data_IF_833822958663
#
_entry.id   IF_833822958663
#
_cell.length_a   1.000
_cell.length_b   1.000
_cell.length_c   1.000
_cell.angle_alpha   90.00
_cell.angle_beta   90.00
_cell.angle_gamma   90.00
#
_symmetry.space_group_name_H-M   'P 1'
#
loop_
_entity.id
_entity.type
_entity.pdbx_description
1 polymer ?
#
# COMPACT_ATOMS: atom_id res chain seq x y z
N UNK A 1 -9.10 19.40 -16.88
CA UNK A 1 -7.69 19.42 -16.28
C UNK A 1 -6.85 18.52 -16.80
N UNK A 2 -7.05 17.85 -17.82
CA UNK A 2 -6.17 17.56 -18.32
C UNK A 2 -4.46 18.37 -19.08
N UNK A 3 -3.53 18.54 -18.55
CA UNK A 3 -2.25 19.15 -18.84
C UNK A 3 -2.24 19.51 -20.28
N UNK A 4 -0.88 19.71 -20.36
CA UNK A 4 -0.46 20.62 -22.06
C UNK A 4 -0.23 18.87 -22.62
N UNK A 5 -0.81 17.95 -23.02
CA UNK A 5 -0.68 16.53 -23.45
C UNK A 5 -1.03 16.74 -25.30
N UNK A 6 -0.20 16.27 -25.89
CA UNK A 6 0.32 16.38 -27.84
C UNK A 6 0.35 15.00 -27.75
N UNK A 7 -0.42 14.47 -28.75
CA UNK A 7 -0.08 13.08 -29.98
C UNK A 7 1.64 13.95 -30.63
N UNK A 8 2.31 12.40 -31.25
CA UNK A 8 3.25 12.57 -31.64
C UNK A 8 3.50 13.40 -33.02
N UNK A 9 2.06 13.47 -33.66
CA UNK A 9 1.66 14.24 -35.30
C UNK A 9 1.44 15.61 -34.08
N UNK A 10 1.59 16.18 -32.99
CA UNK A 10 1.65 17.70 -32.71
C UNK A 10 0.03 17.87 -32.25
N UNK A 11 -0.88 16.67 -32.45
CA UNK A 11 -2.12 17.11 -32.35
C UNK A 11 -2.94 17.19 -30.68
N UNK A 12 -3.58 18.15 -30.46
CA UNK A 12 -3.81 18.05 -29.30
C UNK A 12 -5.39 17.04 -28.76
N UNK A 13 -5.56 15.81 -28.07
CA UNK A 13 -6.30 15.14 -27.54
C UNK A 13 -7.88 16.21 -27.51
N UNK A 14 -8.96 15.64 -28.14
CA UNK A 14 -10.08 16.22 -27.84
C UNK A 14 -10.64 15.55 -26.27
N UNK A 15 -9.83 16.39 -25.01
CA UNK A 15 -10.54 15.94 -23.77
C UNK A 15 -12.31 16.19 -23.65
N UNK A 16 -12.36 16.85 -23.86
CA UNK A 16 -14.00 16.77 -24.51
C UNK A 16 -14.63 15.09 -24.08
N UNK A 17 -14.50 14.14 -25.41
CA UNK A 17 -14.54 13.28 -25.84
C UNK A 17 -13.85 11.99 -25.07
N UNK A 18 -12.67 12.28 -24.73
CA UNK A 18 -12.22 11.61 -23.88
C UNK A 18 -12.96 11.76 -22.11
N UNK A 19 -13.38 12.66 -21.38
CA UNK A 19 -14.09 12.81 -20.18
C UNK A 19 -15.53 11.74 -20.14
N UNK A 20 -16.57 12.42 -21.76
CA UNK A 20 -17.54 11.80 -21.93
C UNK A 20 -17.37 10.29 -22.17
N UNK A 21 -16.05 9.51 -22.33
CA UNK A 21 -15.99 8.05 -22.83
C UNK A 21 -15.78 7.21 -21.66
N UNK A 22 -14.27 8.26 -20.75
CA UNK A 22 -14.16 7.41 -19.56
C UNK A 22 -15.89 7.36 -18.73
N UNK A 23 -16.41 8.66 -18.07
CA UNK A 23 -17.82 8.84 -18.12
C UNK A 23 -18.76 7.87 -18.15
N UNK A 24 -19.02 7.25 -19.68
CA UNK A 24 -19.43 6.21 -19.97
C UNK A 24 -18.94 4.63 -19.80
N UNK A 25 -17.87 4.61 -20.16
CA UNK A 25 -17.03 3.17 -19.69
C UNK A 25 -17.13 3.04 -18.44
N UNK A 26 -17.47 4.09 -17.21
CA UNK A 26 -17.41 3.79 -15.92
C UNK A 26 -19.15 3.36 -15.71
N UNK A 27 -20.27 4.10 -15.83
CA UNK A 27 -21.21 3.46 -16.27
C UNK A 27 -21.94 2.16 -16.81
N UNK A 28 -21.10 1.27 -18.07
CA UNK A 28 -21.17 0.34 -18.81
C UNK A 28 -20.66 -0.58 -18.37
N UNK A 29 -19.86 -0.46 -17.34
CA UNK A 29 -18.83 -1.27 -16.47
C UNK A 29 -19.36 -1.34 -15.61
N UNK A 30 -19.88 -0.72 -14.22
CA UNK A 30 -20.55 -0.93 -13.45
C UNK A 30 -22.03 -1.69 -14.18
N UNK A 31 -22.84 -1.46 -14.69
CA UNK A 31 -23.86 -2.26 -14.95
C UNK A 31 -23.73 -3.50 -15.39
N UNK A 32 -22.40 -3.87 -16.23
CA UNK A 32 -21.83 -5.35 -16.39
C UNK A 32 -21.33 -5.99 -15.41
N UNK A 33 -20.77 -5.21 -14.35
CA UNK A 33 -20.65 -6.18 -12.60
C UNK A 33 -22.26 -6.85 -11.94
N UNK A 34 -23.16 -5.95 -12.13
CA UNK A 34 -24.44 -6.68 -12.21
C UNK A 34 -24.73 -7.57 -12.63
N UNK A 35 -24.51 -8.31 -13.70
CA UNK A 35 -24.36 -9.25 -14.33
C UNK A 35 -23.93 -10.12 -14.11
N UNK A 36 -21.99 -10.05 -14.04
CA UNK A 36 -20.79 -10.93 -14.11
C UNK A 36 -20.04 -10.46 -12.95
N UNK A 37 -19.37 -11.13 -12.22
CA UNK A 37 -18.45 -10.34 -11.44
C UNK A 37 -16.99 -10.52 -12.58
N UNK A 38 -16.79 -9.35 -12.56
CA UNK A 38 -15.42 -8.80 -13.63
C UNK A 38 -14.19 -8.54 -12.57
N UNK A 39 -13.12 -9.59 -12.50
CA UNK A 39 -12.18 -8.88 -12.01
C UNK A 39 -11.29 -8.11 -12.78
N UNK A 40 -11.13 -8.02 -14.05
CA UNK A 40 -9.95 -6.90 -14.40
C UNK A 40 -11.37 -6.12 -15.67
N UNK A 41 -11.06 -5.35 -16.24
CA UNK A 41 -9.90 -4.10 -15.92
C UNK A 41 -10.10 -4.35 -14.62
N UNK A 42 -8.50 -3.80 -12.99
CA UNK A 42 -8.41 -3.45 -12.42
C UNK A 42 -8.74 -1.85 -12.57
N UNK A 43 -9.64 -0.91 -12.13
CA UNK A 43 -10.34 0.61 -12.34
C UNK A 43 -9.67 1.01 -11.31
N UNK A 44 -8.84 2.15 -11.87
CA UNK A 44 -8.40 3.56 -10.31
C UNK A 44 -9.34 4.66 -10.93
N UNK A 45 -9.68 5.50 -10.51
CA UNK A 45 -10.54 6.23 -10.23
C UNK A 45 -9.59 7.30 -9.54
N UNK A 46 -9.51 8.97 -10.64
CA UNK A 46 -7.98 9.58 -10.29
C UNK A 46 -9.06 11.30 -10.19
N UNK A 47 -9.24 11.57 -9.09
CA UNK A 47 -9.51 12.91 -8.71
C UNK A 47 -7.96 13.90 -8.03
N UNK A 48 -8.91 15.38 -8.44
CA UNK A 48 -7.70 16.24 -8.38
C UNK A 48 -8.49 17.27 -7.23
N UNK A 49 -7.86 17.64 -6.17
CA UNK A 49 -8.58 18.69 -5.11
C UNK A 49 -7.87 19.56 -4.94
N UNK A 50 -8.23 20.98 -5.07
CA UNK A 50 -8.08 21.94 -4.11
C UNK A 50 -7.11 22.33 -2.73
N UNK A 51 -7.35 21.53 -2.04
CA UNK A 51 -6.90 21.10 -0.84
C UNK A 51 -8.08 21.59 0.04
N UNK A 52 -9.52 21.66 -0.23
CA UNK A 52 -10.61 21.52 0.42
C UNK A 52 -11.43 20.47 -0.61
N UNK A 53 -11.69 20.77 -1.57
CA UNK A 53 -12.59 19.50 -2.45
C UNK A 53 -12.23 19.47 -3.72
N UNK A 54 -12.70 18.03 -4.30
CA UNK A 54 -12.60 17.38 -5.24
C UNK A 54 -12.80 18.61 -6.10
N UNK A 55 -12.12 19.20 -7.69
CA UNK A 55 -12.13 20.24 -8.53
C UNK A 55 -13.49 19.57 -9.52
N UNK A 56 -13.31 18.61 -10.28
CA UNK A 56 -14.60 18.06 -10.71
C UNK A 56 -15.65 17.54 -9.59
N UNK A 57 -16.78 18.32 -9.42
CA UNK A 57 -17.65 17.84 -8.19
C UNK A 57 -18.17 17.03 -9.09
N UNK A 58 -18.97 16.95 -10.54
CA UNK A 58 -19.84 16.01 -10.98
C UNK A 58 -19.18 14.68 -11.20
N UNK A 59 -17.76 14.76 -11.26
CA UNK A 59 -17.22 13.36 -11.11
C UNK A 59 -16.63 12.68 -10.06
N UNK A 60 -16.60 13.78 -8.65
CA UNK A 60 -16.60 13.33 -7.43
C UNK A 60 -18.40 12.47 -7.21
N UNK A 61 -19.14 13.12 -7.75
CA UNK A 61 -20.58 12.68 -7.45
C UNK A 61 -20.99 11.17 -8.56
N UNK A 62 -20.76 11.64 -9.31
CA UNK A 62 -20.16 9.92 -9.94
C UNK A 62 -19.23 8.93 -9.63
N UNK A 63 -18.23 9.03 -8.74
CA UNK A 63 -17.09 7.87 -8.13
C UNK A 63 -18.12 7.41 -6.87
N UNK A 64 -18.91 8.32 -6.46
CA UNK A 64 -19.89 8.41 -4.92
C UNK A 64 -21.01 7.25 -5.51
N UNK A 65 -21.91 7.86 -6.17
CA UNK A 65 -22.86 7.00 -7.12
C UNK A 65 -22.29 5.59 -7.35
N UNK A 66 -21.34 5.63 -7.98
CA UNK A 66 -20.43 4.00 -8.11
C UNK A 66 -20.31 3.01 -7.66
N UNK A 67 -20.07 4.10 -6.03
CA UNK A 67 -19.85 2.72 -4.91
C UNK A 67 -20.87 2.49 -3.89
N UNK A 68 -21.71 3.65 -4.30
CA UNK A 68 -23.40 2.88 -3.77
C UNK A 68 -24.00 1.98 -4.16
N UNK A 69 -23.77 1.39 -5.95
CA UNK A 69 -24.38 0.79 -7.03
C UNK A 69 -23.38 -0.44 -6.53
N UNK A 70 -22.80 -0.34 -5.79
CA UNK A 70 -21.38 -1.94 -5.39
C UNK A 70 -20.26 -2.27 -6.19
N UNK A 71 -20.24 -0.95 -7.11
CA UNK A 71 -19.05 -0.59 -7.91
C UNK A 71 -17.86 -1.21 -7.60
N UNK A 72 -16.42 -1.98 -7.94
CA UNK A 72 -15.52 -1.72 -6.51
C UNK A 72 -14.30 -1.56 -8.20
N UNK A 73 -13.52 0.01 -7.37
CA UNK A 73 -12.44 0.49 -7.67
C UNK A 73 -11.64 1.11 -7.00
N UNK A 74 -10.70 1.18 -7.45
CA UNK A 74 -9.57 2.07 -6.66
C UNK A 74 -9.92 3.60 -6.42
N UNK A 75 -9.95 4.58 -4.98
CA UNK A 75 -9.67 5.81 -5.33
C UNK A 75 -8.17 6.56 -5.16
N UNK A 76 -7.87 7.43 -6.04
CA UNK A 76 -6.61 7.89 -6.09
C UNK A 76 -7.23 9.20 -6.09
N UNK A 77 -6.52 10.24 -5.21
CA UNK A 77 -6.71 11.54 -4.31
C UNK A 77 -5.43 12.11 -4.82
N UNK A 78 -5.49 13.13 -5.57
CA UNK A 78 -4.06 13.82 -5.46
C UNK A 78 -4.39 15.40 -5.72
N UNK A 79 -3.17 15.99 -5.28
CA UNK A 79 -3.20 17.84 -5.44
C UNK A 79 -2.68 18.16 -7.25
N UNK A 80 -2.17 17.35 -7.90
CA UNK A 80 -2.02 17.73 -9.13
C UNK A 80 -2.55 16.87 -10.16
N UNK A 81 -2.86 16.93 -11.29
CA UNK A 81 -3.11 15.95 -12.58
C UNK A 81 -1.87 15.62 -13.15
N UNK A 82 -0.76 15.40 -12.64
CA UNK A 82 0.84 15.01 -13.09
C UNK A 82 0.90 13.84 -12.37
N UNK A 83 -0.27 13.40 -11.00
CA UNK A 83 0.10 12.66 -10.32
C UNK A 83 -0.85 11.31 -10.47
N UNK A 84 0.00 10.31 -10.85
CA UNK A 84 -0.50 9.19 -11.06
C UNK A 84 -0.65 7.87 -10.45
N UNK A 85 -1.66 7.22 -9.58
CA UNK A 85 -1.73 5.91 -9.34
C UNK A 85 -1.59 4.27 -10.03
N UNK A 86 -1.10 3.72 -9.89
CA UNK A 86 -0.99 2.21 -10.42
C UNK A 86 -1.85 1.36 -9.27
N UNK A 87 -2.43 0.36 -9.99
CA UNK A 87 -2.92 -0.65 -9.17
C UNK A 87 -2.10 -1.58 -8.35
N UNK A 88 -0.90 -1.19 -8.13
CA UNK A 88 0.51 -1.69 -7.16
C UNK A 88 0.36 -0.81 -6.45
N UNK A 89 -0.06 0.01 -5.76
CA UNK A 89 0.02 0.89 -4.88
C UNK A 89 1.23 1.99 -5.44
N UNK A 90 1.92 1.77 -6.76
CA UNK A 90 3.24 2.86 -6.69
C UNK A 90 2.23 4.05 -7.67
N UNK A 91 3.20 5.25 -6.66
CA UNK A 91 2.78 6.78 -6.44
C UNK A 91 3.58 7.47 -7.73
N UNK A 92 3.37 8.02 -8.63
CA UNK A 92 4.72 8.22 -9.75
C UNK A 92 3.96 10.29 -9.42
N UNK A 93 4.97 10.55 -9.34
CA UNK A 93 5.06 12.20 -9.43
C UNK A 93 5.75 12.85 -10.16
N UNK A 94 5.42 13.50 -11.20
CA UNK A 94 6.26 13.81 -12.17
C UNK A 94 7.05 15.27 -11.86
N UNK A 95 6.51 16.03 -10.68
CA UNK A 95 6.90 17.21 -10.72
C UNK A 95 8.14 17.07 -9.72
N UNK A 96 8.71 16.13 -9.17
CA UNK A 96 9.48 16.13 -8.14
C UNK A 96 10.91 15.16 -9.26
N UNK A 97 10.63 14.71 -9.92
CA UNK A 97 11.23 13.87 -10.71
C UNK A 97 12.22 14.83 -11.53
N UNK A 98 13.05 15.21 -11.56
CA UNK A 98 14.08 16.28 -12.45
C UNK A 98 14.52 15.98 -14.17
N UNK A 99 13.33 15.26 -14.34
CA UNK A 99 13.00 15.38 -16.09
C UNK A 99 12.92 16.33 -16.59
N UNK A 100 13.41 16.77 -17.58
CA UNK A 100 13.40 18.27 -18.18
C UNK A 100 11.81 18.28 -18.49
N UNK A 101 11.37 19.49 -18.59
CA UNK A 101 10.22 20.10 -19.00
C UNK A 101 10.03 19.73 -20.91
N UNK A 102 11.09 19.74 -21.35
CA UNK A 102 11.29 19.38 -22.63
C UNK A 102 10.79 17.82 -23.30
N UNK A 103 11.05 17.48 -22.44
CA UNK A 103 10.46 15.17 -22.23
C UNK A 103 8.90 15.24 -22.25
N UNK A 104 8.18 15.82 -21.94
CA UNK A 104 6.11 16.42 -22.51
C UNK A 104 5.38 15.44 -22.13
N UNK A 105 6.01 13.88 -21.52
CA UNK A 105 5.75 12.87 -20.66
C UNK A 105 5.94 12.49 -20.20
N UNK A 106 5.23 13.25 -18.88
CA UNK A 106 5.22 12.93 -17.56
C UNK A 106 4.30 12.21 -16.64
N UNK A 107 5.19 11.04 -16.01
CA UNK A 107 4.02 9.84 -15.08
C UNK A 107 3.77 9.10 -15.97
N UNK A 108 4.15 8.89 -17.60
CA UNK A 108 3.66 8.06 -18.04
C UNK A 108 5.24 7.41 -18.52
N UNK A 109 5.06 5.90 -18.76
CA UNK A 109 6.29 5.29 -19.07
C UNK A 109 7.02 5.18 -17.69
N UNK A 110 7.04 5.23 -16.80
CA UNK A 110 7.14 5.02 -15.40
C UNK A 110 6.98 3.85 -14.40
N UNK A 111 7.58 3.39 -14.05
CA UNK A 111 6.91 2.32 -12.87
C UNK A 111 8.22 1.63 -11.44
N UNK A 112 8.51 0.55 -11.42
CA UNK A 112 9.42 -0.20 -10.82
C UNK A 112 10.07 -0.89 -11.51
N UNK A 113 11.11 -0.80 -11.34
CA UNK A 113 12.02 -2.27 -11.97
C UNK A 113 12.41 -3.40 -11.14
N UNK A 114 12.51 -3.08 -9.84
CA UNK A 114 12.50 -4.00 -9.00
C UNK A 114 12.30 -3.46 -8.07
N UNK A 115 11.77 -4.56 -7.23
CA UNK A 115 11.76 -4.33 -5.70
C UNK A 115 12.58 -5.24 -4.56
N UNK A 116 13.23 -4.63 -3.90
CA UNK A 116 13.72 -5.56 -2.37
C UNK A 116 12.57 -5.21 -1.45
N UNK A 117 11.94 -5.84 -0.88
CA UNK A 117 11.52 -5.81 0.76
C UNK A 117 11.81 -6.29 1.89
N UNK A 118 12.23 -4.82 2.66
CA UNK A 118 12.93 -5.52 4.10
C UNK A 118 11.63 -5.99 4.65
N UNK A 119 11.87 -7.06 5.82
CA UNK A 119 10.77 -7.31 6.89
C UNK A 119 12.07 -6.81 7.86
N UNK A 120 10.82 -5.70 8.24
CA UNK A 120 11.13 -5.16 9.36
C UNK A 120 10.76 -5.98 10.99
N UNK A 121 9.89 -6.71 10.95
CA UNK A 121 9.78 -7.89 12.10
C UNK A 121 11.22 -8.36 12.20
N UNK A 122 12.15 -9.10 11.32
CA UNK A 122 13.01 -9.72 11.60
C UNK A 122 13.76 -8.19 11.93
N UNK A 123 14.11 -7.50 11.08
CA UNK A 123 15.27 -6.24 11.72
C UNK A 123 15.04 -5.71 12.73
N UNK A 124 14.09 -5.22 13.18
CA UNK A 124 13.43 -5.11 14.65
C UNK A 124 14.57 -6.25 15.68
N UNK A 125 13.99 -7.02 15.21
CA UNK A 125 14.59 -8.39 16.72
C UNK A 125 15.69 -8.70 16.30
N UNK A 126 16.37 -8.56 15.34
CA UNK A 126 17.62 -8.66 15.40
C UNK A 126 18.67 -7.25 15.88
N UNK A 127 18.16 -6.05 15.75
CA UNK A 127 18.34 -5.04 16.02
C UNK A 127 18.49 -5.20 17.56
N UNK A 128 17.42 -5.57 18.54
CA UNK A 128 17.17 -5.68 19.93
C UNK A 128 18.49 -6.84 20.37
N UNK A 129 18.59 -7.88 19.32
CA UNK A 129 19.12 -8.99 20.21
C UNK A 129 20.74 -8.17 20.09
N UNK A 130 21.48 -7.57 19.18
CA UNK A 130 22.29 -7.11 19.17
C UNK A 130 22.71 -5.73 20.36
N UNK A 131 21.58 -4.71 20.44
CA UNK A 131 21.65 -4.17 21.52
C UNK A 131 21.65 -4.78 23.12
N UNK A 132 20.87 -5.85 23.18
CA UNK A 132 21.15 -7.02 24.29
C UNK A 132 23.09 -7.21 24.54
N UNK A 133 23.54 -8.25 23.82
CA UNK A 133 24.93 -7.98 23.87
C UNK A 133 25.58 -6.89 24.19
N UNK A 134 25.66 -5.74 23.32
CA UNK A 134 26.21 -4.68 23.74
C UNK A 134 26.41 -3.83 25.02
N UNK A 135 24.47 -3.87 25.54
CA UNK A 135 24.53 -3.53 27.00
C UNK A 135 24.76 -4.65 28.08
N UNK A 136 24.87 -5.82 27.52
CA UNK A 136 25.55 -6.85 28.42
C UNK A 136 27.23 -6.64 29.10
N UNK A 137 27.75 -6.30 27.47
CA UNK A 137 29.44 -5.91 27.35
C UNK A 137 29.53 -4.62 28.26
N UNK A 138 28.62 -3.64 28.35
CA UNK A 138 28.60 -2.26 28.89
C UNK A 138 28.28 -2.33 30.51
N UNK A 139 27.35 -3.17 30.67
CA UNK A 139 27.55 -3.30 32.84
C UNK A 139 28.61 -4.47 32.80
N UNK A 140 29.21 -4.83 32.55
CA UNK A 140 30.43 -5.46 32.95
C UNK A 140 31.58 -4.40 33.10
N UNK A 141 31.39 -3.19 32.16
CA UNK A 141 32.02 -2.26 32.49
C UNK A 141 31.61 -1.48 33.14
N UNK A 142 30.81 -1.03 33.48
CA UNK A 142 29.89 0.01 34.25
C UNK A 142 29.17 -0.84 35.81
N UNK A 143 30.61 -0.54 36.45
CA UNK A 143 29.87 -0.70 37.99
C UNK A 143 28.97 0.23 38.79
N UNK A 144 27.43 0.59 38.09
CA UNK A 144 26.77 1.17 38.32
C UNK A 144 25.44 0.23 38.27
N UNK A 145 24.42 -0.11 39.22
CA UNK A 145 23.53 -0.93 38.92
C UNK A 145 22.48 -0.76 37.76
N UNK A 146 22.30 -0.52 36.79
CA UNK A 146 21.10 -0.75 36.05
C UNK A 146 20.90 -2.26 35.80
N UNK A 147 19.93 -2.85 36.11
CA UNK A 147 19.20 -4.10 36.04
C UNK A 147 18.99 -3.99 34.52
N UNK A 148 19.57 -5.15 34.46
CA UNK A 148 19.83 -6.29 33.01
C UNK A 148 17.67 -6.25 32.30
N UNK A 149 17.88 -5.84 30.88
CA UNK A 149 16.51 -5.89 30.31
C UNK A 149 16.24 -7.55 30.59
N UNK A 150 15.53 -7.93 31.30
CA UNK A 150 14.34 -8.49 31.18
C UNK A 150 13.93 -9.38 29.93
N UNK A 151 13.35 -10.54 29.30
CA UNK A 151 12.16 -10.70 28.16
C UNK A 151 11.39 -9.20 28.20
N UNK A 152 11.02 -9.06 27.26
CA UNK A 152 9.89 -7.98 27.18
C UNK A 152 8.36 -8.36 27.61
N UNK A 153 8.31 -9.33 27.93
CA UNK A 153 7.24 -10.04 29.15
C UNK A 153 6.98 -9.74 30.68
N UNK A 154 8.71 -9.30 31.07
CA UNK A 154 8.99 -9.21 32.75
C UNK A 154 9.15 -7.54 32.45
N UNK A 155 9.00 -6.96 31.92
CA UNK A 155 9.38 -5.26 31.86
C UNK A 155 8.20 -4.36 32.05
N UNK A 156 8.46 -3.62 33.19
CA UNK A 156 7.48 -2.81 33.77
C UNK A 156 7.29 -1.77 32.85
N UNK A 157 6.63 -0.77 33.10
CA UNK A 157 6.20 0.20 32.25
C UNK A 157 6.96 1.53 32.14
N UNK A 158 8.18 1.46 32.77
CA UNK A 158 9.24 2.76 32.58
C UNK A 158 10.32 2.33 32.25
N UNK A 159 10.99 0.32 32.22
CA UNK A 159 11.55 -0.54 31.52
C UNK A 159 11.33 -0.21 29.94
N UNK A 160 10.01 -0.13 29.79
CA UNK A 160 9.48 -0.83 28.03
C UNK A 160 9.52 1.07 27.87
N UNK A 161 9.39 2.52 28.24
CA UNK A 161 9.24 3.68 28.21
C UNK A 161 10.86 3.81 27.63
N UNK A 162 11.67 3.49 28.82
CA UNK A 162 13.13 3.84 28.42
C UNK A 162 13.54 2.64 27.35
N UNK A 163 13.63 1.50 26.95
CA UNK A 163 13.81 0.72 26.08
C UNK A 163 13.36 1.35 24.74
N UNK A 164 11.72 2.09 24.54
CA UNK A 164 11.46 2.49 23.13
C UNK A 164 12.27 3.70 23.17
N UNK A 165 12.43 5.04 24.17
CA UNK A 165 13.89 5.97 23.96
C UNK A 165 14.71 5.34 23.43
N UNK A 166 16.19 4.18 23.72
CA UNK A 166 16.94 3.91 22.99
C UNK A 166 16.28 3.39 21.72
N UNK A 167 15.49 2.60 21.34
CA UNK A 167 15.06 2.52 20.26
C UNK A 167 14.70 3.48 19.23
N UNK A 168 14.43 4.50 19.22
CA UNK A 168 14.08 5.53 19.00
C UNK A 168 15.35 6.24 18.66
N UNK A 169 16.91 6.62 19.59
CA UNK A 169 18.00 6.87 18.89
C UNK A 169 18.95 5.92 17.89
N UNK A 170 18.56 4.93 18.43
CA UNK A 170 19.78 4.09 17.83
C UNK A 170 19.44 3.02 16.30
N UNK A 171 18.03 2.70 16.40
CA UNK A 171 17.62 2.07 15.22
C UNK A 171 17.61 2.87 13.74
N UNK A 172 17.61 3.78 13.95
CA UNK A 172 17.78 4.36 12.45
C UNK A 172 19.24 4.23 11.55
N UNK A 173 20.30 4.08 12.71
CA UNK A 173 21.51 3.90 12.48
C UNK A 173 21.86 2.38 12.00
N UNK A 174 21.12 1.81 12.74
CA UNK A 174 20.63 0.22 12.37
C UNK A 174 20.35 0.00 10.94
N UNK A 175 18.96 0.41 10.59
CA UNK A 175 18.30 0.26 9.52
C UNK A 175 19.21 1.06 8.20
N UNK A 176 19.74 2.18 8.66
CA UNK A 176 20.88 2.76 7.11
C UNK A 176 21.75 1.97 7.09
N UNK A 177 22.60 0.83 7.84
CA UNK A 177 23.33 -0.13 7.92
C UNK A 177 22.66 -1.11 6.76
N UNK A 178 21.37 -1.59 6.63
CA UNK A 178 20.93 -2.71 6.11
C UNK A 178 20.80 -1.79 4.57
N UNK A 179 20.45 -0.41 4.60
CA UNK A 179 19.96 0.01 3.56
C UNK A 179 20.87 0.47 2.66
N UNK A 180 21.78 0.43 3.14
CA UNK A 180 23.34 0.53 2.54
C UNK A 180 23.69 -0.66 1.36
N UNK A 181 23.50 -1.35 1.97
CA UNK A 181 23.59 -3.02 1.35
C UNK A 181 22.48 -3.27 0.27
N UNK A 182 21.32 -3.01 0.36
CA UNK A 182 19.89 -2.89 -0.45
C UNK A 182 20.08 -1.84 -1.58
N UNK A 183 21.03 -0.62 -1.14
CA UNK A 183 21.23 0.06 -2.30
C UNK A 183 22.16 -0.27 -3.15
N UNK A 184 23.31 -0.88 -3.25
CA UNK A 184 24.12 -1.22 -3.55
C UNK A 184 24.06 -2.94 -4.58
N UNK A 185 22.66 -3.68 -4.11
CA UNK A 185 22.02 -4.49 -5.17
C UNK A 185 21.12 -4.17 -5.92
N UNK A 186 20.44 -2.91 -5.23
CA UNK A 186 19.59 -2.33 -6.54
C UNK A 186 20.45 -1.31 -7.75
N UNK A 187 21.43 -1.21 -7.18
CA UNK A 187 22.03 -0.52 -8.58
C UNK A 187 22.95 -1.57 -9.54
N UNK A 188 23.27 -2.15 -8.58
CA UNK A 188 23.60 -3.68 -9.52
C UNK A 188 23.28 -3.85 -10.29
N UNK A 189 21.75 -4.34 -10.31
CA UNK A 189 20.66 -4.97 -10.66
C UNK A 189 20.31 -3.83 -11.50
N UNK A 190 19.94 -2.78 -11.59
CA UNK A 190 19.55 -1.53 -12.75
C UNK A 190 21.10 -1.41 -13.65
N UNK A 191 22.30 -1.73 -13.18
CA UNK A 191 23.17 -1.75 -14.14
C UNK A 191 23.73 -2.35 -15.06
N UNK A 192 22.83 -4.00 -15.14
CA UNK A 192 22.23 -4.59 -15.95
C UNK A 192 21.57 -4.46 -16.76
N UNK A 193 19.87 -4.10 -15.90
CA UNK A 193 19.18 -3.27 -17.25
C UNK A 193 19.49 -2.10 -17.75
N UNK A 194 20.37 -1.46 -17.72
CA UNK A 194 20.77 -0.55 -18.79
C UNK A 194 21.91 -1.17 -20.26
N UNK A 195 22.78 -1.86 -19.50
CA UNK A 195 23.74 -2.59 -20.62
C UNK A 195 22.71 -3.58 -21.72
N UNK A 196 21.55 -3.97 -20.93
CA UNK A 196 20.66 -5.06 -21.89
C UNK A 196 19.90 -3.94 -22.62
N UNK A 197 19.32 -2.70 -21.91
CA UNK A 197 18.87 -1.75 -23.15
C UNK A 197 19.42 -1.02 -24.17
N UNK A 198 20.66 -0.93 -23.63
CA UNK A 198 21.72 -0.34 -24.58
C UNK A 198 22.16 -1.18 -25.45
N UNK A 199 22.51 -2.71 -25.31
CA UNK A 199 21.95 -3.93 -26.07
C UNK A 199 20.88 -4.09 -27.22
N UNK A 200 19.99 -3.63 -26.89
CA UNK A 200 18.71 -3.45 -27.51
C UNK A 200 17.90 -4.46 -26.96
N UNK A 201 18.32 -5.21 -26.06
CA UNK A 201 17.73 -6.82 -25.55
C UNK A 201 15.95 -6.24 -25.14
N UNK A 202 15.50 -5.21 -25.40
CA UNK A 202 14.35 -4.93 -24.56
C UNK A 202 13.59 -4.67 -25.69
N UNK A 203 12.46 -5.49 -26.36
CA UNK A 203 12.15 -4.52 -27.42
C UNK A 203 10.79 -3.64 -27.01
N UNK A 204 10.10 -3.59 -25.82
CA UNK A 204 9.36 -2.70 -25.11
C UNK A 204 10.26 -1.09 -25.15
N UNK A 205 11.25 -0.94 -25.04
CA UNK A 205 12.39 0.15 -24.57
C UNK A 205 12.52 0.91 -26.13
N UNK A 206 12.95 0.18 -27.13
CA UNK A 206 13.21 -0.06 -28.55
C UNK A 206 11.88 0.45 -29.45
N UNK A 207 10.77 0.03 -28.77
CA UNK A 207 9.57 0.77 -29.56
C UNK A 207 9.18 1.88 -28.58
N UNK A 208 9.75 2.52 -27.56
CA UNK A 208 9.50 3.59 -26.93
C UNK A 208 8.12 3.56 -25.82
N UNK A 209 7.80 2.12 -25.32
CA UNK A 209 6.57 2.14 -24.35
C UNK A 209 7.14 2.34 -23.39
N UNK A 210 8.89 2.21 -22.71
CA UNK A 210 9.27 2.35 -21.33
C UNK A 210 11.04 2.93 -21.39
N UNK A 211 11.31 3.24 -20.75
CA UNK A 211 12.70 3.24 -20.37
C UNK A 211 13.31 3.21 -19.06
N UNK A 212 14.37 2.16 -19.18
CA UNK A 212 14.99 2.02 -17.84
C UNK A 212 15.49 3.01 -17.21
N UNK A 213 15.66 4.04 -17.53
CA UNK A 213 16.26 5.73 -16.75
C UNK A 213 14.96 6.08 -16.17
N UNK A 214 13.60 5.98 -16.48
CA UNK A 214 12.26 6.27 -16.04
C UNK A 214 11.65 5.79 -14.27
N UNK A 215 12.75 4.18 -14.46
CA UNK A 215 12.22 3.19 -13.46
C UNK A 215 12.75 3.45 -12.08
N UNK A 216 11.93 3.37 -10.93
CA UNK A 216 12.73 3.25 -9.97
C UNK A 216 13.50 2.12 -9.43
N UNK A 217 13.74 2.04 -8.35
CA UNK A 217 14.25 0.67 -7.85
C UNK A 217 13.37 0.76 -6.12
N UNK A 218 12.71 0.33 -5.70
CA UNK A 218 12.25 0.02 -5.23
C UNK A 218 11.95 0.05 -3.68
N UNK A 219 12.30 0.22 -2.55
CA UNK A 219 12.09 -0.36 -1.26
C UNK A 219 10.89 -0.55 -0.54
N UNK A 220 10.91 -1.84 -0.87
CA UNK A 220 9.36 -2.48 -0.13
C UNK A 220 9.55 -2.53 1.19
N UNK A 221 8.36 -2.81 1.82
CA UNK A 221 8.36 -2.76 2.94
C UNK A 221 7.23 -3.63 3.60
N UNK A 222 7.04 -4.53 4.49
CA UNK A 222 6.33 -5.34 5.38
C UNK A 222 6.56 -5.75 6.85
N UNK A 223 5.76 -6.25 7.40
CA UNK A 223 6.16 -6.78 9.02
C UNK A 223 6.09 -5.59 9.72
N UNK A 224 5.71 -4.23 9.40
CA UNK A 224 5.75 -2.95 9.98
C UNK A 224 4.72 -3.46 11.90
N UNK A 225 3.64 -4.10 11.15
CA UNK A 225 2.60 -4.25 12.41
C UNK A 225 3.20 -5.34 13.57
N UNK A 226 3.44 -6.26 12.49
CA UNK A 226 4.66 -7.25 13.27
C UNK A 226 5.44 -6.98 14.39
N UNK A 227 6.61 -6.30 13.64
CA UNK A 227 7.67 -5.49 14.64
C UNK A 227 6.82 -4.17 15.83
N UNK A 228 5.87 -3.55 15.65
CA UNK A 228 5.17 -3.17 16.60
C UNK A 228 4.62 -3.70 17.63
N UNK A 229 4.20 -4.91 16.91
CA UNK A 229 3.21 -5.75 18.21
C UNK A 229 4.30 -6.51 19.19
N UNK A 230 5.27 -6.93 18.46
CA UNK A 230 6.80 -7.57 19.62
C UNK A 230 7.40 -6.78 20.26
N UNK A 231 7.54 -5.03 19.45
CA UNK A 231 7.63 -4.19 20.93
C UNK A 231 6.53 -3.72 21.75
N UNK A 232 5.49 -4.00 22.25
CA UNK A 232 4.67 -4.15 22.71
C UNK A 232 3.53 -3.33 22.72
N UNK A 233 3.81 -2.65 20.90
CA UNK A 233 2.81 -1.18 20.33
C UNK A 233 1.57 -1.79 20.39
N UNK A 234 0.26 -1.07 21.06
CA UNK A 234 -0.91 -1.21 20.45
C UNK A 234 -0.88 -0.49 18.66
N UNK A 235 -0.95 -1.56 17.62
CA UNK A 235 -1.44 -1.20 16.42
C UNK A 235 -3.04 -0.52 16.45
N UNK A 236 -2.91 0.79 16.58
CA UNK A 236 -4.20 1.59 16.10
C UNK A 236 -3.90 2.80 15.70
N UNK A 237 -4.36 3.71 15.80
CA UNK A 237 -4.57 5.07 15.63
C UNK A 237 -4.40 5.66 16.81
N UNK A 238 -2.83 5.70 17.41
CA UNK A 238 -2.30 6.26 18.69
C UNK A 238 -0.84 6.55 18.12
N UNK A 239 -0.41 7.28 19.08
CA UNK A 239 0.67 8.67 19.44
C UNK A 239 1.69 7.38 19.31
N UNK A 240 2.09 7.30 20.01
CA UNK A 240 3.01 5.60 20.15
C UNK A 240 3.59 5.21 18.78
N UNK A 241 2.30 4.00 18.43
CA UNK A 241 2.52 3.43 16.93
C UNK A 241 2.90 4.47 15.68
N UNK A 242 2.16 5.77 15.75
CA UNK A 242 2.31 6.89 14.31
C UNK A 242 3.62 7.07 14.59
N UNK A 243 4.41 7.66 15.86
CA UNK A 243 5.64 7.45 15.73
C UNK A 243 6.41 7.00 15.23
N UNK A 244 6.47 5.29 16.24
CA UNK A 244 6.64 4.24 15.97
C UNK A 244 7.20 4.28 13.80
N UNK A 245 6.18 4.20 13.03
CA UNK A 245 5.86 4.41 11.67
C UNK A 245 6.41 5.25 10.79
N UNK A 246 6.45 6.63 11.67
CA UNK A 246 7.28 7.62 11.22
C UNK A 246 8.93 7.80 10.71
N UNK A 247 9.36 6.91 12.11
CA UNK A 247 10.93 6.91 12.32
C UNK A 247 11.04 5.92 11.37
N UNK A 248 10.61 4.91 10.96
CA UNK A 248 11.11 4.14 10.07
C UNK A 248 10.95 4.31 8.78
N UNK A 249 9.96 4.82 8.32
CA UNK A 249 9.03 5.28 7.34
C UNK A 249 10.30 7.03 6.86
N UNK A 250 10.51 7.74 7.39
CA UNK A 250 11.03 8.99 7.36
C UNK A 250 12.55 8.81 6.55
N UNK A 251 13.23 7.53 7.46
CA UNK A 251 14.58 6.82 7.85
C UNK A 251 14.64 6.72 5.98
N UNK A 252 13.72 5.28 5.69
CA UNK A 252 14.19 5.17 4.60
C UNK A 252 13.81 6.02 3.29
N UNK A 253 12.95 7.08 3.53
CA UNK A 253 12.64 7.98 2.69
C UNK A 253 13.81 9.37 2.75
N UNK A 254 14.38 9.79 3.64
CA UNK A 254 15.82 10.66 3.56
C UNK A 254 16.73 9.40 2.76
N UNK A 255 17.42 8.51 3.20
CA UNK A 255 18.23 7.46 2.84
C UNK A 255 17.61 7.69 1.25
N UNK A 256 16.53 7.01 0.68
CA UNK A 256 16.00 6.91 -0.53
C UNK A 256 16.62 8.45 -1.75
N UNK A 257 16.54 9.38 -1.14
CA UNK A 257 16.79 11.14 -0.97
C UNK A 257 18.33 10.92 -1.55
N UNK A 258 18.89 10.57 -0.52
CA UNK A 258 20.21 10.83 -0.12
C UNK A 258 21.18 9.89 -1.46
N UNK A 259 20.51 8.78 -1.76
CA UNK A 259 21.16 7.36 -2.53
C UNK A 259 20.52 7.73 -4.04
N UNK A 260 19.74 8.72 -4.30
CA UNK A 260 19.20 8.96 -5.67
C UNK A 260 20.46 9.55 -6.56
N UNK A 261 20.33 9.32 -7.33
CA UNK A 261 21.81 9.25 -8.23
C UNK A 261 21.20 10.19 -9.71
N UNK A 262 21.30 11.62 -9.53
CA UNK A 262 20.17 12.36 -11.00
C UNK A 262 21.56 12.20 -12.46
N UNK A 263 21.83 11.06 -12.81
CA UNK A 263 22.58 10.94 -14.16
C UNK A 263 21.75 11.30 -14.77
N UNK A 264 22.26 12.43 -16.12
CA UNK A 264 21.20 12.57 -17.85
C UNK A 264 21.18 11.05 -17.87
N UNK A 265 21.84 9.78 -18.27
CA UNK A 265 21.90 8.86 -19.15
C UNK A 265 21.53 7.54 -18.52
N UNK A 266 22.10 7.63 -17.15
CA UNK A 266 21.71 6.25 -16.09
C UNK A 266 21.50 6.54 -14.50
N UNK A 267 20.20 7.04 -14.51
CA UNK A 267 20.25 7.88 -13.25
C UNK A 267 19.30 6.72 -12.29
N UNK A 268 20.07 6.17 -11.25
CA UNK A 268 19.54 5.51 -10.17
C UNK A 268 18.59 6.29 -9.28
N UNK A 269 16.92 6.06 -9.35
CA UNK A 269 16.10 6.10 -8.74
C UNK A 269 15.62 5.70 -7.41
N UNK A 270 15.45 6.29 -6.39
CA UNK A 270 14.79 5.07 -5.45
C UNK A 270 13.51 5.39 -4.72
N UNK A 271 12.36 4.75 -4.92
CA UNK A 271 11.13 5.02 -3.98
C UNK A 271 11.06 4.26 -2.84
N UNK A 272 9.71 4.17 -2.04
CA UNK A 272 9.57 3.30 -0.95
C UNK A 272 7.76 2.88 -0.69
N UNK A 273 7.44 1.74 -0.42
CA UNK A 273 6.38 1.08 -1.03
C UNK A 273 6.00 0.03 0.19
N UNK A 274 4.77 0.19 0.77
CA UNK A 274 3.86 -0.72 1.68
C UNK A 274 3.90 -2.13 0.73
N UNK A 275 4.00 -2.76 0.52
CA UNK A 275 4.48 -3.83 -0.76
C UNK A 275 2.71 -4.80 -0.30
N UNK A 276 1.89 -4.97 -1.51
CA UNK A 276 1.08 -5.94 -1.39
C UNK A 276 1.01 -6.84 -1.24
N UNK A 277 2.04 -8.12 -0.35
CA UNK A 277 2.57 -8.58 -0.03
C UNK A 277 1.50 -10.37 -0.32
N UNK A 278 1.11 -10.79 -1.57
CA UNK A 278 0.29 -11.83 -1.46
C UNK A 278 0.93 -12.75 -0.95
N UNK A 279 1.92 -13.67 -1.86
CA UNK A 279 2.97 -14.52 -1.12
C UNK A 279 3.96 -14.59 0.01
N UNK A 280 4.21 -13.25 -0.11
CA UNK A 280 5.69 -13.05 0.03
C UNK A 280 4.81 -11.96 2.09
N UNK A 281 3.81 -12.11 2.29
CA UNK A 281 3.52 -12.02 3.66
C UNK A 281 3.44 -13.11 4.11
N UNK A 282 3.14 -14.42 4.05
CA UNK A 282 2.78 -15.81 4.42
C UNK A 282 4.56 -16.10 4.23
N UNK A 283 5.28 -15.76 3.13
CA UNK A 283 6.37 -16.59 3.29
C UNK A 283 7.39 -15.79 4.26
N UNK A 284 7.54 -14.78 4.86
CA UNK A 284 7.96 -13.89 5.78
C UNK A 284 7.04 -14.12 6.96
N UNK A 285 6.06 -14.55 7.50
CA UNK A 285 5.87 -15.07 8.23
C UNK A 285 6.63 -16.76 8.71
N UNK A 286 6.36 -17.50 8.04
CA UNK A 286 6.63 -19.09 7.94
C UNK A 286 8.42 -19.17 7.85
N UNK A 287 9.12 -17.75 7.01
CA UNK A 287 10.58 -17.96 7.32
C UNK A 287 11.39 -17.24 8.94
N UNK A 288 10.33 -16.76 9.36
CA UNK A 288 10.75 -15.93 10.71
C UNK A 288 10.20 -17.01 12.01
N UNK A 289 8.98 -17.55 11.94
CA UNK A 289 8.91 -18.84 12.34
C UNK A 289 10.09 -20.13 12.42
N UNK A 290 10.20 -20.14 11.43
CA UNK A 290 11.29 -21.62 11.17
C UNK A 290 12.79 -20.89 11.30
N UNK A 291 12.93 -19.68 11.49
CA UNK A 291 14.53 -19.57 12.16
C UNK A 291 14.12 -18.84 13.66
N UNK A 292 13.29 -18.42 14.30
CA UNK A 292 12.97 -18.63 15.82
C UNK A 292 12.77 -17.36 16.02
N UNK A 293 12.53 -16.76 15.18
CA UNK A 293 11.81 -15.04 15.44
C UNK A 293 10.53 -15.07 15.74
N UNK A 294 9.60 -13.91 16.50
CA UNK A 294 8.69 -14.02 17.08
C UNK A 294 7.84 -13.49 16.31
N UNK A 295 6.85 -14.49 15.94
CA UNK A 295 5.19 -14.01 14.75
C UNK A 295 4.18 -13.72 15.91
N UNK A 296 3.54 -13.52 15.26
CA UNK A 296 2.15 -13.25 15.95
C UNK A 296 0.95 -15.11 15.84
N UNK A 297 0.82 -15.03 17.02
CA UNK A 297 -0.12 -15.93 17.62
C UNK A 297 -1.37 -16.13 16.54
N UNK A 298 -2.16 -15.08 16.29
CA UNK A 298 -3.57 -14.94 15.85
C UNK A 298 -3.76 -15.04 14.33
N UNK A 299 -2.22 -14.60 13.77
CA UNK A 299 -2.94 -15.11 12.18
C UNK A 299 -1.30 -15.65 11.52
N UNK A 300 -1.37 -16.31 10.53
CA UNK A 300 -0.53 -16.66 9.94
C UNK A 300 0.16 -16.20 8.33
N UNK A 301 0.06 -15.16 8.77
CA UNK A 301 0.82 -13.70 7.55
C UNK A 301 0.89 -12.50 8.11
N UNK A 302 2.25 -11.97 7.08
CA UNK A 302 2.32 -10.27 7.87
C UNK A 302 1.35 -9.63 7.05
N UNK A 303 0.97 -8.28 7.92
CA UNK A 303 -0.25 -7.42 6.87
C UNK A 303 0.43 -6.53 5.80
N UNK A 304 0.16 -5.99 5.29
CA UNK A 304 0.00 -5.17 3.76
C UNK A 304 -0.46 -3.48 4.35
N UNK A 305 -0.98 -3.39 5.47
CA UNK A 305 -1.30 -2.16 6.18
C UNK A 305 -1.05 -1.44 6.99
N UNK A 306 -1.21 -0.17 7.34
CA UNK A 306 -1.24 0.18 8.95
C UNK A 306 -2.10 -0.06 9.73
N UNK A 307 -2.65 -1.20 9.70
CA UNK A 307 -3.65 -1.64 10.66
C UNK A 307 -3.93 -3.10 10.30
N UNK A 308 -4.58 -3.76 11.32
CA UNK A 308 -4.50 -4.83 11.40
C UNK A 308 -6.23 -5.52 10.75
N UNK A 309 -6.31 -6.14 9.97
CA UNK A 309 -7.45 -6.30 9.39
C UNK A 309 -8.61 -7.21 9.97
N UNK A 310 -8.10 -8.06 11.34
CA UNK A 310 -8.69 -8.63 12.35
C UNK A 310 -9.11 -7.89 13.36
N UNK A 311 -8.75 -6.36 13.31
CA UNK A 311 -9.05 -5.82 14.69
C UNK A 311 -10.60 -5.30 14.26
N UNK A 312 -11.13 -5.54 15.76
CA UNK A 312 -12.24 -5.21 15.63
C UNK A 312 -12.93 -3.90 16.24
N UNK A 313 -11.66 -3.17 16.68
CA UNK A 313 -11.34 -2.05 17.43
C UNK A 313 -11.54 -0.51 16.64
N UNK A 314 -10.85 -0.83 15.70
CA UNK A 314 -10.35 0.22 14.15
C UNK A 314 -11.43 0.82 13.55
N UNK A 315 -11.45 1.81 13.48
CA UNK A 315 -13.00 2.57 12.38
C UNK A 315 -12.21 2.85 11.41
N UNK A 316 -13.94 2.72 10.29
CA UNK A 316 -12.62 3.11 9.10
C UNK A 316 -12.16 4.21 8.97
N UNK A 317 -12.60 5.47 9.76
CA UNK A 317 -11.95 6.65 9.88
C UNK A 317 -10.74 6.57 10.57
N UNK A 318 -10.27 5.78 10.86
CA UNK A 318 -9.09 5.51 11.89
C UNK A 318 -8.02 5.35 10.58
N UNK A 319 -8.81 3.76 9.91
CA UNK A 319 -8.21 3.22 8.94
C UNK A 319 -7.36 4.04 7.29
N UNK A 320 -8.75 4.94 7.60
CA UNK A 320 -7.88 6.53 6.47
C UNK A 320 -6.83 7.29 7.31
N UNK A 321 -7.25 7.40 8.67
CA UNK A 321 -6.40 8.46 8.88
C UNK A 321 -4.72 7.73 9.14
N UNK A 322 -4.74 6.68 9.38
CA UNK A 322 -3.35 6.10 9.27
C UNK A 322 -2.59 5.67 8.29
N UNK A 323 -3.44 5.95 6.40
CA UNK A 323 -3.21 5.70 5.27
C UNK A 323 -3.15 7.50 4.82
N UNK A 324 -2.97 8.24 5.85
CA UNK A 324 -3.15 9.85 5.10
C UNK A 324 -1.75 10.59 5.38
N UNK A 325 -2.25 11.74 5.81
CA UNK A 325 -0.60 12.57 6.32
C UNK A 325 0.29 12.03 7.33
N UNK A 326 -0.19 10.87 8.19
CA UNK A 326 0.72 10.56 8.89
C UNK A 326 1.49 9.57 8.47
N UNK A 327 1.06 9.23 7.32
CA UNK A 327 2.69 8.13 7.05
C UNK A 327 2.38 8.27 5.31
N UNK A 328 1.59 8.91 4.81
CA UNK A 328 1.36 9.28 3.14
C UNK A 328 2.65 9.99 3.04
N UNK A 329 3.28 10.95 3.50
CA UNK A 329 4.60 11.57 2.90
C UNK A 329 5.81 11.05 2.64
N UNK A 330 5.79 10.01 4.04
CA UNK A 330 7.08 9.32 3.79
C UNK A 330 6.78 7.98 2.59
N UNK A 331 5.66 7.46 1.88
CA UNK A 331 5.75 6.96 0.90
C UNK A 331 5.47 7.04 -0.20
N UNK A 332 6.22 7.40 -0.84
CA UNK A 332 6.33 7.95 -2.12
C UNK A 332 6.47 7.38 -3.49
N UNK A 333 6.72 5.63 -3.00
CA UNK A 333 6.38 4.44 -3.62
C UNK A 333 4.85 4.11 -3.62
N UNK A 334 4.06 5.04 -2.86
CA UNK A 334 2.51 4.26 -2.23
C UNK A 334 2.27 3.45 -1.38
N UNK A 335 1.40 3.48 -0.85
CA UNK A 335 0.18 2.76 0.00
C UNK A 335 -0.96 2.70 -0.46
N UNK A 336 -2.13 1.24 -0.01
CA UNK A 336 -3.04 1.54 -0.65
C UNK A 336 -4.14 1.20 0.63
N UNK A 337 -5.09 2.36 1.22
CA UNK A 337 -6.20 1.71 2.63
C UNK A 337 -6.82 1.00 2.14
N UNK A 338 -7.55 -0.55 2.12
CA UNK A 338 -8.50 -1.06 2.01
C UNK A 338 -8.97 -1.60 2.80
N UNK A 339 -10.45 -0.42 2.44
CA UNK A 339 -11.52 -0.70 4.05
C UNK A 339 -12.57 -1.69 3.79
N UNK A 340 -12.83 -2.74 4.07
CA UNK A 340 -13.88 -3.75 4.51
C UNK A 340 -14.74 -3.53 4.65
N UNK A 341 -16.29 -3.20 3.69
CA UNK A 341 -17.26 -3.11 4.96
C UNK A 341 -17.80 -4.18 4.61
N UNK A 342 -19.16 -4.90 5.59
CA UNK A 342 -20.40 -5.65 5.03
C UNK A 342 -21.08 -5.12 4.40
N UNK A 343 -21.73 -3.67 4.00
CA UNK A 343 -22.81 -3.59 3.50
C UNK A 343 -22.46 -2.22 2.56
N UNK A 344 -22.78 -1.90 1.67
CA UNK A 344 -23.02 -0.65 0.83
C UNK A 344 -23.59 0.74 1.50
N UNK A 345 -22.61 1.32 1.29
CA UNK A 345 -23.05 2.95 2.17
C UNK A 345 -23.88 3.61 1.48
N UNK A 346 -24.77 4.44 1.91
CA UNK A 346 -25.31 5.53 0.65
C UNK A 346 -23.96 6.48 0.09
N UNK A 347 -25.12 6.85 -1.36
CA UNK A 347 -23.94 7.93 -1.92
C UNK A 347 -23.10 9.47 -1.05
N UNK A 348 -24.32 9.81 -0.11
CA UNK A 348 -24.09 11.15 0.91
C UNK A 348 -23.07 10.26 2.01
N UNK A 349 -22.81 8.79 1.96
CA UNK A 349 -21.55 8.71 3.37
C UNK A 349 -20.58 8.24 2.49
N UNK A 350 -20.79 8.64 1.11
CA UNK A 350 -19.19 8.47 0.36
C UNK A 350 -18.71 9.33 0.09
N UNK A 351 -19.43 10.57 -0.04
CA UNK A 351 -19.24 11.69 -0.65
C UNK A 351 -18.43 12.35 0.76
N UNK A 352 -18.77 11.80 2.07
CA UNK A 352 -18.29 12.36 3.44
C UNK A 352 -16.69 11.40 3.54
N UNK A 353 -16.85 10.39 2.89
CA UNK A 353 -15.64 9.51 3.06
C UNK A 353 -15.10 10.23 2.53
N UNK A 354 -14.76 10.69 0.81
CA UNK A 354 -13.75 11.23 0.27
C UNK A 354 -13.40 12.61 0.78
N UNK A 355 -14.45 13.53 0.75
CA UNK A 355 -13.91 14.60 1.88
C UNK A 355 -13.11 14.24 3.03
N UNK A 356 -13.03 13.03 3.93
CA UNK A 356 -12.38 12.49 5.09
C UNK A 356 -11.30 12.18 4.37
N UNK A 357 -11.25 11.77 3.30
CA UNK A 357 -9.62 11.35 2.58
C UNK A 357 -9.33 12.58 2.29
N UNK A 358 -9.82 14.08 1.61
CA UNK A 358 -9.43 15.05 1.43
C UNK A 358 -8.58 15.81 2.38
N UNK A 359 -9.19 15.95 3.57
CA UNK A 359 -9.01 16.20 4.83
C UNK A 359 -7.80 15.75 5.97
N UNK A 360 -7.66 14.45 5.71
CA UNK A 360 -6.66 13.78 6.55
C UNK A 360 -5.48 13.23 5.31
N UNK A 361 -5.79 13.63 4.03
CA UNK A 361 -4.79 13.05 3.49
C UNK A 361 -4.79 12.11 2.62
N UNK A 362 -5.37 10.99 2.84
CA UNK A 362 -5.50 9.55 2.29
C UNK A 362 -5.92 9.61 1.10
N UNK A 363 -4.72 8.93 0.20
CA UNK A 363 -4.80 9.43 -0.98
C UNK A 363 -5.24 8.41 -2.10
N UNK A 364 -5.15 7.26 -1.45
CA UNK A 364 -5.41 5.88 -2.17
C UNK A 364 -5.58 4.35 -1.35
N UNK A 365 -7.03 4.65 -1.70
CA UNK A 365 -8.42 3.57 -1.41
C UNK A 365 -8.97 3.22 -2.36
N UNK A 366 -9.54 2.01 -1.90
CA UNK A 366 -10.73 1.48 -1.95
C UNK A 366 -11.90 0.63 -0.77
N UNK A 367 -12.85 0.63 -1.47
CA UNK A 367 -13.96 0.27 -0.39
C UNK A 367 -14.06 -1.50 -1.03
N UNK A 368 -13.61 -2.81 -0.19
CA UNK A 368 -13.74 -4.05 -0.67
C UNK A 368 -14.87 -4.41 0.32
N UNK A 369 -16.13 -5.14 -0.66
CA UNK A 369 -17.54 -5.59 -0.34
C UNK A 369 -17.50 -6.64 -0.66
N UNK A 370 -17.79 -8.22 -0.06
CA UNK A 370 -17.79 -9.77 -0.50
C UNK A 370 -19.20 -9.34 -1.24
N UNK A 371 -18.72 -9.98 -2.10
CA UNK A 371 -19.95 -10.56 -3.86
C UNK A 371 -20.11 -12.11 -3.62
N UNK A 372 -21.40 -12.52 -3.77
CA UNK A 372 -21.56 -13.49 -3.60
C UNK A 372 -22.15 -14.10 -5.30
N UNK A 373 -21.58 -15.75 -5.48
CA UNK A 373 -22.19 -16.16 -7.00
C UNK A 373 -22.84 -17.56 -6.85
N UNK A 374 -23.73 -17.38 -7.04
CA UNK A 374 -24.23 -18.97 -7.30
C UNK A 374 -23.63 -20.09 -8.56
N UNK A 375 -23.38 -20.71 -8.53
CA UNK A 375 -22.29 -21.08 -9.78
C UNK A 375 -23.03 -21.76 -10.45
N UNK A 376 -24.65 -22.65 -9.66
CA UNK A 376 -25.20 -23.69 -10.59
C UNK A 376 -26.40 -22.80 -11.60
N UNK A 377 -27.12 -21.74 -10.70
CA UNK A 377 -27.91 -20.72 -11.38
C UNK A 377 -27.19 -19.49 -12.38
N UNK A 378 -25.97 -18.93 -11.80
CA UNK A 378 -25.42 -17.52 -12.45
C UNK A 378 -25.78 -16.69 -11.13
N UNK A 379 -27.03 -16.43 -10.05
CA UNK A 379 -26.97 -15.35 -9.64
C UNK A 379 -26.06 -14.81 -8.96
N UNK A 380 -26.15 -13.66 -8.82
CA UNK A 380 -25.21 -12.79 -8.39
C UNK A 380 -25.39 -11.77 -7.12
N UNK A 381 -25.24 -11.77 -6.20
CA UNK A 381 -25.56 -10.24 -4.61
C UNK A 381 -24.07 -10.17 -4.24
N UNK A 382 -24.50 -8.91 -4.16
CA UNK A 382 -23.72 -7.69 -3.62
C UNK A 382 -22.97 -7.67 -1.98
N UNK A 383 -24.26 -8.80 -1.08
CA UNK A 383 -23.82 -9.55 0.07
C UNK A 383 -23.62 -11.35 0.26
N UNK A 384 -22.88 -11.24 1.08
CA UNK A 384 -22.47 -12.74 1.61
C UNK A 384 -23.62 -13.26 1.57
N UNK A 385 -23.45 -14.61 0.99
CA UNK A 385 -25.10 -15.68 1.28
C UNK A 385 -24.56 -16.91 1.18
N UNK A 386 -25.24 -17.81 2.09
CA UNK A 386 -24.89 -19.43 2.40
C UNK A 386 -25.61 -20.28 1.44
N UNK A 387 -27.05 -19.54 0.68
CA UNK A 387 -27.55 -20.32 0.12
C UNK A 387 -28.27 -19.29 -1.66
N UNK A 388 -28.67 -20.11 -2.32
CA UNK A 388 -28.89 -19.47 -3.29
C UNK A 388 -30.70 -18.68 -3.39
N UNK A 389 -30.95 -17.14 -3.28
CA UNK A 389 -32.59 -17.18 -3.01
C UNK A 389 -33.45 -17.50 -4.32
N UNK A 390 -32.66 -17.94 -5.70
CA UNK A 390 -32.93 -18.40 -6.73
C UNK A 390 -33.51 -19.42 -6.85
N UNK A 391 -32.38 -20.49 -6.30
CA UNK A 391 -32.01 -21.91 -6.85
C UNK A 391 -32.11 -22.81 -5.31
N UNK A 392 -32.30 -22.21 -4.48
CA UNK A 392 -31.82 -22.93 -3.19
C UNK A 392 -30.37 -23.85 -3.32
N UNK A 393 -29.50 -23.78 -4.02
CA UNK A 393 -28.21 -23.73 -4.19
C UNK A 393 -27.85 -23.94 -2.85
N UNK A 394 -26.29 -24.37 -2.73
CA UNK A 394 -25.42 -23.86 -1.39
C UNK A 394 -24.55 -23.82 -1.87
N UNK A 395 -24.27 -24.18 -3.38
CA UNK A 395 -22.80 -23.92 -4.32
C UNK A 395 -22.68 -22.74 -4.66
N UNK A 396 -22.25 -22.03 -3.52
CA UNK A 396 -22.14 -20.58 -3.56
C UNK A 396 -20.42 -20.01 -3.62
N UNK A 397 -20.04 -19.43 -4.72
CA UNK A 397 -18.75 -18.70 -4.15
C UNK A 397 -18.52 -17.49 -4.04
N UNK A 398 -18.03 -16.97 -2.72
CA UNK A 398 -17.82 -15.78 -2.45
C UNK A 398 -16.85 -15.45 -2.90
N UNK A 399 -16.51 -13.82 -2.92
CA UNK A 399 -15.74 -12.75 -3.87
C UNK A 399 -15.34 -12.01 -3.03
N UNK A 400 -14.19 -11.71 -2.86
CA UNK A 400 -13.21 -10.61 -2.23
C UNK A 400 -12.03 -9.98 -2.91
N UNK A 401 -11.81 -8.96 -2.76
CA UNK A 401 -10.02 -8.85 -3.23
C UNK A 401 -9.01 -9.40 -2.39
N UNK A 402 -8.43 -10.15 -3.10
CA UNK A 402 -7.40 -10.68 -2.24
C UNK A 402 -6.16 -9.62 -1.54
N UNK A 403 -5.85 -8.73 -2.38
CA UNK A 403 -5.45 -7.67 -2.35
C UNK A 403 -5.58 -6.50 -3.56
N UNK A 404 -5.57 -6.31 -4.78
CA UNK A 404 -5.34 -5.84 -5.75
C UNK A 404 -6.39 -5.76 -6.82
N UNK A 405 -6.88 -7.30 -6.54
CA UNK A 405 -8.41 -7.20 -7.66
C UNK A 405 -9.08 -8.03 -7.16
N UNK A 406 -10.12 -8.43 -7.01
CA UNK A 406 -11.51 -9.73 -7.12
C UNK A 406 -11.02 -11.02 -7.24
N UNK A 407 -11.19 -12.06 -6.60
CA UNK A 407 -11.21 -13.24 -6.95
C UNK A 407 -12.08 -14.60 -6.09
N UNK A 408 -12.32 -15.25 -6.55
CA UNK A 408 -13.48 -16.19 -5.55
C UNK A 408 -12.38 -16.77 -4.68
N UNK A 409 -12.58 -16.49 -2.43
CA UNK A 409 -11.68 -16.69 -1.83
C UNK A 409 -11.34 -18.19 -1.72
N UNK A 410 -11.98 -19.46 -2.70
CA UNK A 410 -11.76 -20.62 -2.53
C UNK A 410 -10.57 -20.61 -3.57
N UNK A 411 -10.32 -19.76 -4.53
CA UNK A 411 -8.88 -20.26 -4.93
C UNK A 411 -7.63 -19.10 -4.52
N UNK A 412 -7.78 -18.84 -3.88
CA UNK A 412 -7.10 -18.02 -2.38
C UNK A 412 -6.19 -18.87 -2.24
N UNK A 413 -4.36 -19.05 -1.74
CA UNK A 413 -3.60 -19.61 -1.20
C UNK A 413 -4.16 -19.98 0.34
N UNK A 414 -3.89 -21.17 0.82
CA UNK A 414 -4.25 -21.77 2.22
C UNK A 414 -4.14 -20.30 2.85
N UNK A 415 -3.30 -20.27 3.54
CA UNK A 415 -2.96 -18.92 4.53
C UNK A 415 -3.73 -17.60 3.97
N UNK A 416 -4.00 -17.43 2.76
CA UNK A 416 -5.00 -16.59 2.62
C UNK A 416 -6.22 -16.68 2.68
N UNK A 417 -6.64 -17.78 2.50
CA UNK A 417 -8.29 -18.13 2.81
C UNK A 417 -8.56 -18.18 4.18
N UNK A 418 -6.89 -18.38 5.21
CA UNK A 418 -7.48 -18.31 6.80
C UNK A 418 -7.76 -17.11 6.56
N UNK A 419 -6.55 -16.02 6.77
CA UNK A 419 -6.85 -14.60 6.85
C UNK A 419 -8.20 -13.86 6.21
N UNK A 420 -8.69 -14.44 4.93
CA UNK A 420 -9.55 -13.91 4.42
C UNK A 420 -11.12 -13.91 5.69
N UNK A 421 -10.70 -15.25 6.37
CA UNK A 421 -11.63 -15.79 7.12
C UNK A 421 -12.00 -14.73 8.49
N UNK A 422 -10.77 -14.47 8.50
CA UNK A 422 -10.62 -13.35 9.59
C UNK A 422 -10.90 -12.27 9.80
N UNK A 423 -10.48 -11.60 8.23
CA UNK A 423 -11.41 -10.22 8.12
C UNK A 423 -12.49 -9.65 9.03
N UNK A 424 -11.97 -8.60 9.44
CA UNK A 424 -13.09 -8.02 9.69
C UNK A 424 -13.82 -6.95 9.18
N UNK A 425 -14.76 -6.92 8.93
CA UNK A 425 -16.07 -5.92 7.88
C UNK A 425 -16.61 -4.95 8.89
N UNK A 426 -16.04 -3.46 8.54
CA UNK A 426 -17.25 -2.84 9.33
C UNK A 426 -18.63 -2.70 9.33
N UNK A 427 -19.31 -2.45 9.89
CA UNK A 427 -21.16 -2.04 9.81
C UNK A 427 -21.29 -1.22 10.28
N UNK A 428 -22.32 -0.46 10.03
CA UNK A 428 -22.54 0.93 10.76
C UNK A 428 -21.83 1.72 10.56
N UNK A 429 -20.89 2.30 9.71
CA UNK A 429 -20.00 3.41 9.45
C UNK A 429 -20.70 4.84 9.86
N UNK A 430 -20.14 5.31 10.86
CA UNK A 430 -20.98 6.78 11.28
C UNK A 430 -19.79 7.66 10.83
N UNK A 431 -20.08 8.23 9.83
CA UNK A 431 -19.45 9.12 8.54
C UNK A 431 -19.74 10.76 9.39
#
# INVERSE_FOLDING_TARGET
MFGEFYYPNGTKPEWKAVDILQRLFMKWFNKLRTKAIVAFPVETFAMVHDGKDIIDKEYKNLCAEMYAEGHSFFTYISDSADSLASCCRLRNQVDKNTFSPTSGLTGIMTGSCNVITLNINRIIQDFINSIKDQFILHIEISKDNLPLPKSPDTLDSEEISLYRKQITKLFPKYLINILERVYKYHIAYKTILYDWEDAGMFTCCNAGYIHIKKLYSTIGINGLNEAAEFLGLKVNNNKDYIEFLQLILSTIKEQNALHSINDKKRPFLFNSEVVPAESLASKNYNWDKKDGYEVPSNRNLYNSYFFLQNDTNISVLDKMYLHGNSTYQYTDGGSACHINLEEHLSKEQYLKLIDYAIKEGTSYFTFNIPNSKCEDCGYITKHPIVECPKCHSKNISQYTRIIGYLRPIKLFSTDRQIEAGTRVYNKNVKV
#
